data_IF_675478432220
#
_entry.id   IF_675478432220
#
_cell.length_a   1.000
_cell.length_b   1.000
_cell.length_c   1.000
_cell.angle_alpha   90.00
_cell.angle_beta   90.00
_cell.angle_gamma   90.00
#
_symmetry.space_group_name_H-M   'P 1'
#
loop_
_entity.id
_entity.type
_entity.pdbx_description
1 polymer ?
#
# COMPACT_ATOMS: atom_id res chain seq x y z
N UNK A 1 0.93 8.80 25.62
CA UNK A 1 1.33 9.55 24.54
C UNK A 1 2.62 9.30 24.16
N UNK A 2 2.25 8.58 22.83
CA UNK A 2 3.87 7.99 21.91
C UNK A 2 3.77 7.83 20.81
N UNK A 3 4.62 8.73 20.14
CA UNK A 3 4.66 9.26 18.56
C UNK A 3 4.45 8.91 17.89
N UNK A 4 3.63 9.16 16.79
CA UNK A 4 3.28 8.95 15.03
C UNK A 4 4.14 8.73 14.28
N UNK A 5 5.46 8.50 14.41
CA UNK A 5 6.77 8.79 14.12
C UNK A 5 7.04 7.87 12.86
N UNK A 6 6.05 6.37 12.75
CA UNK A 6 6.57 5.44 12.17
C UNK A 6 5.32 5.30 10.59
N UNK A 7 4.29 6.22 10.54
CA UNK A 7 3.17 6.24 9.47
C UNK A 7 3.74 6.58 7.96
N UNK A 8 4.80 8.11 8.11
CA UNK A 8 5.37 8.65 7.01
C UNK A 8 6.49 7.80 6.19
N UNK A 9 7.22 7.05 7.06
CA UNK A 9 8.44 6.39 5.87
C UNK A 9 7.31 5.15 5.48
N UNK A 10 6.09 5.07 5.58
CA UNK A 10 5.13 4.22 5.02
C UNK A 10 5.03 3.75 3.40
N UNK A 11 4.94 4.79 3.09
CA UNK A 11 4.63 5.45 1.04
C UNK A 11 5.72 5.02 0.28
N UNK A 12 7.07 5.03 0.35
CA UNK A 12 7.74 4.21 -0.33
C UNK A 12 7.93 2.45 -0.08
N UNK A 13 7.66 1.96 1.01
CA UNK A 13 7.27 0.93 1.54
C UNK A 13 6.07 0.23 0.79
N UNK A 14 5.05 0.79 0.97
CA UNK A 14 3.95 0.25 -0.20
C UNK A 14 4.09 -0.17 -1.44
N UNK A 15 5.28 0.03 -2.46
CA UNK A 15 5.77 -0.73 -3.29
C UNK A 15 6.77 -2.17 -2.95
N UNK A 16 6.45 -2.55 -2.05
CA UNK A 16 7.84 -3.67 -1.44
C UNK A 16 7.27 -4.73 0.10
N UNK A 17 6.29 -4.11 0.25
CA UNK A 17 5.71 -4.90 1.85
C UNK A 17 3.94 -4.64 2.22
N UNK A 18 3.33 -5.52 1.81
CA UNK A 18 1.65 -5.48 2.96
C UNK A 18 2.64 -5.69 4.13
N UNK A 19 1.44 -4.81 5.07
CA UNK A 19 2.08 -4.76 6.45
C UNK A 19 1.01 -5.60 7.26
N UNK A 20 1.87 -6.37 7.98
CA UNK A 20 1.19 -7.40 8.92
C UNK A 20 0.77 -6.49 10.42
N UNK A 21 -0.49 -7.59 10.63
CA UNK A 21 -0.93 -7.06 12.55
C UNK A 21 -1.50 -8.39 12.62
N UNK A 22 -0.20 -8.48 14.04
CA UNK A 22 -0.32 -9.09 15.30
C UNK A 22 -1.67 -10.09 15.11
N UNK A 23 -1.19 -11.95 15.75
CA UNK A 23 -2.44 -12.68 15.63
C UNK A 23 -2.17 -12.70 17.51
N UNK A 24 -3.61 -12.84 18.16
CA UNK A 24 -3.86 -13.21 19.51
C UNK A 24 -4.64 -14.98 18.86
N UNK A 25 -3.42 -15.67 19.94
CA UNK A 25 -4.04 -17.56 20.45
C UNK A 25 -5.62 -17.21 21.15
N UNK A 26 -6.44 -17.83 20.35
CA UNK A 26 -7.83 -18.42 21.89
C UNK A 26 -7.79 -19.97 21.19
N UNK A 27 -7.28 -20.72 22.44
CA UNK A 27 -7.78 -21.78 23.10
C UNK A 27 -8.90 -22.40 23.53
N UNK A 28 -9.32 -22.88 23.39
CA UNK A 28 -10.70 -24.08 23.15
C UNK A 28 -11.35 -23.92 24.49
N UNK A 29 -12.90 -24.20 24.86
CA UNK A 29 -13.85 -25.63 24.86
C UNK A 29 -15.25 -25.40 25.12
N UNK A 30 -15.68 -25.97 24.37
CA UNK A 30 -16.94 -26.72 24.79
C UNK A 30 -17.64 -26.24 24.05
N UNK A 31 -18.87 -27.39 23.59
CA UNK A 31 -18.94 -28.48 23.62
C UNK A 31 -20.07 -29.20 22.28
N UNK A 32 -20.11 -30.35 22.08
CA UNK A 32 -21.27 -31.60 21.29
C UNK A 32 -22.79 -31.29 21.66
N UNK A 33 -22.87 -31.59 20.07
CA UNK A 33 -23.64 -32.93 19.54
C UNK A 33 -23.94 -32.96 17.70
N UNK A 34 -24.20 -34.29 17.99
CA UNK A 34 -24.09 -35.15 16.59
C UNK A 34 -25.49 -34.38 16.08
N UNK A 35 -25.13 -34.24 14.61
CA UNK A 35 -26.04 -35.73 13.85
C UNK A 35 -25.40 -36.03 12.25
N UNK A 36 -24.61 -36.72 11.87
CA UNK A 36 -24.62 -36.90 10.59
C UNK A 36 -25.36 -36.66 9.03
N UNK A 37 -25.33 -36.07 8.66
CA UNK A 37 -25.31 -36.09 7.09
C UNK A 37 -24.36 -36.23 5.87
N UNK A 38 -24.30 -37.37 5.92
CA UNK A 38 -23.31 -37.60 4.19
C UNK A 38 -23.69 -37.15 3.42
N UNK A 39 -23.78 -35.62 2.54
CA UNK A 39 -23.87 -35.23 1.80
C UNK A 39 -22.63 -35.49 1.06
N UNK A 40 -22.36 -35.85 -0.19
CA UNK A 40 -21.03 -36.54 -0.94
C UNK A 40 -21.32 -34.56 -1.62
N UNK A 41 -20.60 -33.63 -1.23
CA UNK A 41 -20.74 -32.67 -1.95
C UNK A 41 -19.04 -32.64 -2.68
N UNK A 42 -19.63 -33.17 -4.02
CA UNK A 42 -18.27 -33.86 -5.33
C UNK A 42 -18.38 -32.25 -5.44
N UNK A 43 -18.36 -31.68 -4.56
CA UNK A 43 -18.12 -29.38 -5.29
C UNK A 43 -16.88 -30.00 -5.86
N UNK A 44 -17.22 -29.79 -7.65
CA UNK A 44 -15.89 -29.24 -7.94
C UNK A 44 -15.92 -28.30 -8.49
N UNK A 45 -15.41 -27.13 -6.98
CA UNK A 45 -15.17 -25.82 -6.81
C UNK A 45 -14.14 -25.97 -8.14
N UNK A 46 -14.61 -24.99 -9.45
CA UNK A 46 -13.91 -24.37 -10.01
C UNK A 46 -13.06 -23.55 -9.41
N UNK A 47 -11.98 -23.38 -9.43
CA UNK A 47 -10.81 -22.35 -9.23
C UNK A 47 -10.95 -20.72 -9.16
N UNK A 48 -11.29 -20.45 -7.99
CA UNK A 48 -11.99 -18.83 -7.79
C UNK A 48 -11.10 -18.19 -9.27
N UNK A 49 -11.69 -17.27 -9.64
CA UNK A 49 -11.48 -16.43 -11.03
C UNK A 49 -10.54 -15.42 -10.24
N UNK A 50 -9.51 -14.51 -10.89
CA UNK A 50 -9.09 -13.57 -10.32
C UNK A 50 -9.51 -12.89 -9.78
N UNK A 51 -10.69 -12.58 -10.23
CA UNK A 51 -11.73 -11.67 -9.85
C UNK A 51 -12.11 -11.25 -8.38
N UNK A 52 -12.72 -12.93 -8.30
CA UNK A 52 -12.86 -13.63 -7.17
C UNK A 52 -11.75 -13.52 -5.84
N UNK A 53 -10.42 -13.54 -6.49
CA UNK A 53 -9.02 -13.39 -5.20
C UNK A 53 -9.18 -12.01 -5.10
N UNK A 54 -8.95 -11.08 -5.76
CA UNK A 54 -9.14 -9.55 -5.62
C UNK A 54 -9.80 -9.36 -4.56
N UNK A 55 -11.29 -9.99 -4.67
CA UNK A 55 -12.59 -9.59 -3.73
C UNK A 55 -12.48 -10.16 -2.40
N UNK A 56 -11.65 -11.00 -2.18
CA UNK A 56 -11.65 -12.02 -1.29
C UNK A 56 -10.75 -11.12 -0.62
N UNK A 57 -9.57 -10.73 -1.54
CA UNK A 57 -8.30 -10.09 -0.35
C UNK A 57 -8.56 -8.89 -0.75
N UNK A 58 -9.22 -8.05 -0.77
CA UNK A 58 -10.29 -6.93 -0.32
C UNK A 58 -11.04 -6.85 1.02
N UNK A 59 -11.68 -7.94 1.10
CA UNK A 59 -12.16 -8.45 2.31
C UNK A 59 -11.88 -9.10 3.54
N UNK A 60 -9.70 -8.76 3.17
CA UNK A 60 -9.28 -9.60 4.18
C UNK A 60 -9.28 -10.56 4.37
N UNK A 61 -10.36 -11.58 3.72
CA UNK A 61 -10.52 -13.25 3.90
C UNK A 61 -9.43 -14.03 3.71
N UNK A 62 -8.11 -13.69 4.41
CA UNK A 62 -6.70 -14.23 3.80
C UNK A 62 -6.84 -15.53 3.92
N UNK A 63 -7.41 -16.34 4.92
CA UNK A 63 -7.83 -17.65 5.63
C UNK A 63 -8.56 -17.99 4.48
N UNK A 64 -9.17 -17.71 3.61
CA UNK A 64 -10.03 -18.69 2.29
C UNK A 64 -9.31 -18.72 1.38
N UNK A 65 -8.68 -17.26 0.92
CA UNK A 65 -7.74 -17.28 -0.33
C UNK A 65 -6.18 -18.52 -0.15
N UNK A 66 -5.69 -18.16 1.49
CA UNK A 66 -4.79 -19.20 1.81
C UNK A 66 -5.05 -21.02 1.30
N UNK A 67 -6.32 -21.32 2.20
CA UNK A 67 -7.32 -22.49 1.96
C UNK A 67 -7.32 -22.89 0.31
N UNK A 68 -7.82 -21.92 -0.08
CA UNK A 68 -8.19 -22.19 -1.76
C UNK A 68 -6.60 -22.11 -2.32
N UNK A 69 -6.09 -21.51 -2.73
CA UNK A 69 -4.10 -21.84 -3.54
C UNK A 69 -3.58 -22.28 -2.80
N UNK A 70 -3.29 -22.62 -1.73
CA UNK A 70 -2.25 -23.87 -1.25
C UNK A 70 -2.24 -24.75 -1.81
N UNK A 71 -3.71 -25.91 -1.73
CA UNK A 71 -3.71 -27.21 -2.96
C UNK A 71 -3.42 -27.05 -4.13
N UNK A 72 -3.19 -25.80 -4.48
CA UNK A 72 -2.80 -25.78 -5.91
C UNK A 72 -1.34 -26.45 -6.78
N UNK A 73 -1.38 -27.32 -7.12
CA UNK A 73 0.44 -27.83 -7.06
C UNK A 73 0.87 -26.75 -8.41
N UNK A 74 0.29 -26.42 -9.47
CA UNK A 74 0.89 -25.30 -10.10
C UNK A 74 0.01 -24.30 -10.62
N UNK A 75 0.96 -23.19 -9.79
CA UNK A 75 -0.03 -21.95 -9.63
C UNK A 75 0.76 -21.23 -10.67
N UNK A 76 0.09 -20.24 -11.13
CA UNK A 76 0.59 -18.51 -11.57
C UNK A 76 1.54 -17.95 -11.27
N UNK A 77 2.32 -16.77 -11.50
CA UNK A 77 2.87 -15.86 -11.02
C UNK A 77 1.73 -15.24 -9.78
N UNK A 78 0.63 -15.04 -10.41
CA UNK A 78 -0.81 -13.88 -9.79
C UNK A 78 -0.94 -14.24 -8.54
N UNK A 79 -1.40 -16.14 -8.80
CA UNK A 79 -2.13 -16.81 -7.67
C UNK A 79 -0.56 -16.62 -6.81
N UNK A 80 0.43 -17.68 -6.82
CA UNK A 80 2.09 -16.61 -6.00
C UNK A 80 1.98 -15.70 -5.22
N UNK A 81 1.27 -14.72 -5.96
CA UNK A 81 1.32 -13.30 -5.77
C UNK A 81 0.23 -13.25 -4.05
N UNK A 82 -1.05 -12.83 -4.41
CA UNK A 82 -2.12 -13.31 -3.88
C UNK A 82 -1.61 -14.36 -2.73
N UNK A 83 -1.52 -15.69 -3.34
CA UNK A 83 -0.72 -16.51 -1.60
C UNK A 83 -0.15 -16.29 -0.98
N UNK A 84 1.45 -15.53 -1.55
CA UNK A 84 2.12 -15.02 -0.64
C UNK A 84 1.50 -13.98 0.54
N UNK A 85 1.12 -12.61 -0.66
CA UNK A 85 0.11 -11.81 0.40
C UNK A 85 -0.62 -11.53 0.80
N UNK A 86 -1.04 -13.37 1.17
CA UNK A 86 -2.40 -13.17 1.97
C UNK A 86 -1.23 -14.24 3.32
N UNK A 87 -0.32 -14.86 3.15
CA UNK A 87 0.77 -15.93 4.40
C UNK A 87 1.06 -14.31 4.92
N UNK A 88 1.64 -13.39 4.32
CA UNK A 88 2.71 -12.39 4.86
C UNK A 88 1.45 -11.60 6.02
N UNK A 89 0.44 -11.51 5.81
CA UNK A 89 -0.84 -11.35 6.92
C UNK A 89 -1.53 -12.40 7.68
N UNK A 90 -1.13 -13.58 7.69
CA UNK A 90 -1.30 -14.80 8.54
C UNK A 90 -0.23 -15.50 9.34
N UNK A 91 1.04 -15.82 8.54
CA UNK A 91 1.78 -16.93 8.88
C UNK A 91 2.91 -16.34 7.84
N UNK A 92 4.20 -15.50 8.16
CA UNK A 92 5.23 -15.12 7.26
C UNK A 92 6.18 -16.32 7.35
N UNK A 93 6.16 -17.15 8.31
CA UNK A 93 6.82 -18.76 7.83
C UNK A 93 6.43 -18.72 6.61
N UNK A 94 5.17 -19.95 6.93
CA UNK A 94 4.61 -20.14 5.35
C UNK A 94 4.79 -19.30 4.31
N UNK A 95 4.86 -17.96 4.82
CA UNK A 95 5.52 -17.05 3.48
C UNK A 95 6.62 -17.35 2.58
N UNK A 96 7.47 -17.36 3.62
CA UNK A 96 8.58 -17.14 3.56
C UNK A 96 8.95 -18.94 2.30
N UNK A 97 8.50 -20.33 2.69
CA UNK A 97 8.40 -21.49 2.01
C UNK A 97 7.74 -20.78 0.67
N UNK A 98 6.73 -20.47 0.86
CA UNK A 98 6.03 -20.28 -0.05
C UNK A 98 6.77 -19.06 -1.48
N UNK A 99 7.39 -17.91 -1.00
CA UNK A 99 7.85 -17.33 -2.17
C UNK A 99 9.62 -17.75 -2.28
N UNK A 100 10.10 -18.84 -1.23
CA UNK A 100 10.95 -19.54 -1.87
C UNK A 100 10.33 -20.99 -2.81
N UNK A 101 9.54 -20.95 -2.65
CA UNK A 101 8.65 -22.31 -3.77
C UNK A 101 8.53 -21.31 -5.51
N UNK A 102 8.00 -19.94 -4.81
CA UNK A 102 7.72 -19.34 -6.37
C UNK A 102 8.78 -18.81 -7.13
N UNK A 103 10.08 -18.61 -6.77
CA UNK A 103 11.30 -18.80 -6.75
C UNK A 103 11.68 -19.84 -7.94
N UNK A 104 11.36 -21.05 -7.03
CA UNK A 104 11.99 -22.41 -7.50
C UNK A 104 11.44 -22.89 -9.05
N UNK A 105 9.69 -22.15 -9.47
CA UNK A 105 8.88 -22.65 -10.47
C UNK A 105 9.26 -21.34 -11.16
N UNK A 106 9.35 -20.46 -10.82
CA UNK A 106 9.49 -19.48 -12.18
C UNK A 106 11.10 -18.39 -12.08
N UNK A 107 11.63 -19.40 -12.20
CA UNK A 107 13.64 -18.70 -11.96
C UNK A 107 13.75 -17.57 -12.91
N UNK A 108 13.01 -17.28 -14.26
CA UNK A 108 12.93 -16.58 -15.07
C UNK A 108 11.96 -15.31 -14.90
N UNK A 109 11.50 -15.42 -13.67
CA UNK A 109 10.41 -14.11 -13.81
C UNK A 109 11.26 -13.42 -12.38
N UNK A 110 11.33 -12.16 -12.81
CA UNK A 110 11.98 -11.32 -11.79
C UNK A 110 11.18 -10.80 -10.43
N UNK A 111 9.98 -11.05 -10.94
CA UNK A 111 8.77 -10.97 -9.94
C UNK A 111 8.85 -12.06 -8.77
N UNK A 112 9.28 -12.89 -9.20
CA UNK A 112 9.53 -13.78 -7.77
C UNK A 112 10.16 -13.68 -7.05
N UNK A 113 11.47 -13.26 -7.07
CA UNK A 113 12.68 -12.77 -6.64
C UNK A 113 12.18 -11.16 -5.57
N UNK A 114 11.54 -10.33 -6.59
CA UNK A 114 11.44 -9.07 -5.61
C UNK A 114 10.08 -9.49 -4.76
N UNK A 115 9.15 -10.93 -4.93
CA UNK A 115 8.18 -11.30 -3.97
C UNK A 115 9.07 -11.69 -2.58
N UNK A 116 10.21 -12.42 -3.44
CA UNK A 116 11.18 -13.24 -2.21
C UNK A 116 11.46 -11.98 -1.12
N UNK A 117 12.43 -11.06 -1.77
CA UNK A 117 12.67 -9.78 -1.11
C UNK A 117 11.65 -9.12 0.05
N UNK A 118 10.51 -8.85 -0.61
CA UNK A 118 9.11 -8.57 0.55
C UNK A 118 8.77 -9.52 1.44
N UNK A 119 9.09 -10.98 1.33
CA UNK A 119 8.94 -11.76 2.22
C UNK A 119 9.46 -11.31 3.26
N UNK A 120 11.23 -11.69 3.02
CA UNK A 120 12.73 -11.28 3.45
C UNK A 120 12.58 -9.87 4.29
N UNK A 121 11.93 -8.85 4.13
CA UNK A 121 12.34 -7.52 4.95
C UNK A 121 10.78 -7.75 5.88
N UNK A 122 9.84 -8.02 5.49
CA UNK A 122 8.69 -8.25 6.65
C UNK A 122 9.01 -8.83 7.65
N UNK A 123 9.82 -10.11 7.48
CA UNK A 123 10.72 -11.01 8.56
C UNK A 123 11.59 -10.38 9.26
N UNK A 124 12.40 -9.39 8.30
CA UNK A 124 13.33 -8.61 8.91
C UNK A 124 12.89 -7.64 10.36
N UNK A 125 11.94 -6.62 9.70
CA UNK A 125 10.60 -6.04 10.90
C UNK A 125 9.79 -7.14 11.90
N UNK A 126 9.42 -8.51 11.54
CA UNK A 126 8.94 -8.80 13.28
C UNK A 126 10.22 -9.49 13.96
N UNK A 127 11.43 -9.97 13.65
CA UNK A 127 12.31 -10.90 14.31
C UNK A 127 13.76 -9.59 14.41
N UNK A 128 14.04 -9.08 15.50
CA UNK A 128 15.00 -7.89 15.74
C UNK A 128 16.06 -9.08 15.78
N UNK A 129 16.23 -10.26 16.23
CA UNK A 129 17.45 -11.03 16.23
C UNK A 129 17.75 -12.38 15.12
N UNK A 130 16.84 -12.32 13.93
CA UNK A 130 17.28 -12.60 12.81
C UNK A 130 17.08 -11.57 11.62
N UNK A 131 16.88 -10.47 11.89
CA UNK A 131 16.62 -8.90 10.75
C UNK A 131 18.00 -8.67 9.94
N UNK A 132 19.16 -9.08 10.39
CA UNK A 132 20.46 -8.59 9.31
C UNK A 132 20.33 -9.73 8.61
N UNK A 133 20.29 -11.13 9.03
CA UNK A 133 20.29 -11.86 8.26
C UNK A 133 19.28 -11.81 6.92
N UNK A 134 17.63 -11.90 7.49
CA UNK A 134 16.67 -10.98 6.36
C UNK A 134 17.10 -10.29 5.50
N UNK A 135 17.51 -8.94 5.68
CA UNK A 135 17.96 -8.44 5.19
C UNK A 135 18.78 -8.78 4.13
N UNK A 136 19.86 -9.16 4.80
CA UNK A 136 20.97 -9.75 3.74
C UNK A 136 19.90 -11.23 2.57
N UNK A 137 19.25 -11.66 2.79
CA UNK A 137 18.34 -12.17 1.93
C UNK A 137 17.78 -11.45 0.83
N UNK A 138 17.09 -10.49 1.43
CA UNK A 138 16.37 -9.76 0.50
C UNK A 138 17.37 -9.35 -0.25
N UNK A 139 18.67 -8.38 -0.06
CA UNK A 139 18.96 -7.59 -1.08
C UNK A 139 19.44 -8.63 -1.90
N UNK A 140 20.20 -9.83 -1.52
CA UNK A 140 20.43 -11.46 -2.91
C UNK A 140 19.19 -11.58 -3.71
N UNK A 141 17.78 -11.39 -3.42
CA UNK A 141 17.07 -11.66 -4.00
C UNK A 141 16.76 -10.40 -5.14
N UNK A 142 16.76 -9.41 -4.32
CA UNK A 142 16.71 -8.01 -5.37
C UNK A 142 17.96 -8.22 -6.41
N UNK A 143 19.13 -8.39 -5.80
CA UNK A 143 20.36 -8.69 -6.72
C UNK A 143 19.86 -9.52 -8.07
N UNK A 144 19.55 -10.69 -7.60
CA UNK A 144 19.12 -11.74 -8.57
C UNK A 144 18.01 -11.19 -9.60
N UNK A 145 16.63 -10.60 -9.07
CA UNK A 145 15.94 -9.70 -10.38
C UNK A 145 16.61 -8.94 -10.89
N UNK A 146 17.92 -8.09 -10.91
CA UNK A 146 18.62 -7.99 -11.68
C UNK A 146 19.05 -8.45 -12.73
N UNK A 147 19.74 -9.67 -12.42
CA UNK A 147 20.08 -10.69 -13.56
C UNK A 147 19.45 -10.92 -14.31
N UNK A 148 18.10 -11.39 -13.72
CA UNK A 148 17.18 -11.95 -14.61
C UNK A 148 16.73 -11.00 -15.57
N UNK A 149 16.10 -9.80 -15.11
CA UNK A 149 15.25 -8.59 -15.99
C UNK A 149 16.49 -7.12 -16.22
N UNK A 150 17.52 -7.78 -16.58
CA UNK A 150 18.30 -6.71 -16.78
C UNK A 150 18.27 -5.00 -17.27
N UNK A 151 17.34 -5.41 -17.93
CA UNK A 151 16.42 -4.23 -19.19
C UNK A 151 15.20 -3.38 -18.23
N UNK A 152 15.05 -4.12 -17.25
CA UNK A 152 13.62 -3.43 -16.43
C UNK A 152 13.79 -2.92 -15.29
N UNK A 153 13.27 -1.05 -15.65
CA UNK A 153 13.45 0.07 -14.78
C UNK A 153 13.48 -0.84 -13.11
N UNK A 154 11.96 -1.29 -13.15
CA UNK A 154 11.53 -1.64 -11.46
C UNK A 154 12.02 -2.20 -10.60
N UNK A 155 13.48 -3.30 -11.18
CA UNK A 155 14.47 -4.08 -10.55
C UNK A 155 15.57 -3.02 -9.93
N UNK A 156 15.91 -1.95 -10.78
CA UNK A 156 16.82 -1.32 -9.92
C UNK A 156 15.91 -0.41 -9.19
N UNK A 157 14.81 0.23 -9.34
CA UNK A 157 13.92 1.07 -8.28
C UNK A 157 13.70 0.68 -6.93
N UNK A 158 13.55 -1.34 -6.66
CA UNK A 158 13.42 -2.02 -6.03
C UNK A 158 14.78 -2.27 -4.98
N UNK A 159 16.06 -2.47 -5.76
CA UNK A 159 17.67 -2.67 -5.09
C UNK A 159 17.33 -0.86 -4.57
N UNK A 160 17.60 0.01 -5.39
CA UNK A 160 17.83 1.20 -5.09
C UNK A 160 16.92 2.00 -3.48
N UNK A 161 15.54 1.32 -3.68
CA UNK A 161 14.79 1.34 -2.19
C UNK A 161 15.58 0.56 -1.29
N UNK A 162 15.53 -0.51 -0.97
CA UNK A 162 15.99 -1.41 -0.35
C UNK A 162 17.45 -0.20 0.19
N UNK A 163 18.43 0.03 -0.67
CA UNK A 163 19.53 0.58 0.17
C UNK A 163 19.11 2.03 0.63
N UNK A 164 17.79 2.46 0.48
CA UNK A 164 17.85 3.24 1.08
C UNK A 164 16.93 3.42 2.58
N UNK A 165 16.09 2.52 2.54
CA UNK A 165 15.49 1.91 3.72
C UNK A 165 15.85 1.29 4.51
N UNK A 166 17.01 0.41 4.44
CA UNK A 166 17.76 -0.57 5.33
C UNK A 166 18.68 -0.36 6.37
N UNK A 167 18.92 -0.36 6.96
CA UNK A 167 19.49 0.81 8.12
C UNK A 167 21.13 -0.08 7.54
N UNK A 168 22.02 0.86 7.84
CA UNK A 168 23.58 0.22 7.17
C UNK A 168 24.39 -0.59 7.84
N UNK A 169 23.96 -0.73 9.27
CA UNK A 169 24.10 -2.13 9.33
C UNK A 169 24.17 -3.75 8.68
N UNK A 170 22.72 -3.23 8.31
CA UNK A 170 21.36 -4.14 7.49
C UNK A 170 21.92 -4.08 5.95
N UNK A 171 22.76 -3.72 5.82
CA UNK A 171 23.12 -3.48 3.85
C UNK A 171 22.80 -2.15 3.35
N UNK A 172 22.08 -1.15 4.10
CA UNK A 172 21.52 -0.37 3.40
C UNK A 172 22.55 0.88 2.77
N UNK A 173 22.66 1.39 1.83
CA UNK A 173 24.33 2.74 1.43
C UNK A 173 23.75 3.71 0.55
N UNK A 174 23.11 4.90 1.19
CA UNK A 174 22.91 6.17 0.22
C UNK A 174 23.64 6.14 -1.02
N UNK A 175 25.04 5.54 -0.98
CA UNK A 175 26.02 5.94 -2.14
C UNK A 175 25.67 4.83 -3.59
N UNK A 176 25.23 3.71 -2.85
CA UNK A 176 24.87 2.58 -3.71
C UNK A 176 23.07 3.06 -4.52
N UNK A 177 22.81 3.78 -3.50
CA UNK A 177 21.21 4.41 -3.91
C UNK A 177 21.35 5.26 -5.00
N UNK A 178 22.59 5.82 -4.73
CA UNK A 178 22.79 7.06 -6.23
C UNK A 178 23.62 6.40 -7.37
N UNK A 179 24.23 5.49 -7.21
CA UNK A 179 24.39 4.64 -8.60
C UNK A 179 23.04 4.08 -9.29
N UNK A 180 22.42 3.47 -8.59
CA UNK A 180 21.17 3.00 -9.11
C UNK A 180 20.33 4.23 -9.49
N UNK A 181 20.02 4.83 -9.29
CA UNK A 181 19.44 6.49 -9.51
C UNK A 181 20.12 6.85 -11.06
N UNK A 182 21.35 6.81 -10.83
CA UNK A 182 22.14 7.19 -12.05
C UNK A 182 21.77 6.26 -13.39
N UNK A 183 21.65 4.99 -12.72
CA UNK A 183 21.87 3.44 -13.74
C UNK A 183 20.43 3.74 -14.59
N UNK A 184 19.08 4.35 -13.49
CA UNK A 184 18.14 4.67 -13.89
C UNK A 184 17.34 5.57 -15.00
N UNK A 185 18.62 7.10 -14.70
CA UNK A 185 19.06 7.91 -15.16
C UNK A 185 19.26 7.78 -16.94
N UNK A 186 20.18 6.92 -17.17
CA UNK A 186 20.66 6.44 -18.34
C UNK A 186 19.49 5.44 -19.25
N UNK A 187 18.64 4.83 -18.70
CA UNK A 187 17.76 4.17 -19.57
C UNK A 187 16.35 4.88 -19.69
N UNK A 188 16.09 5.39 -18.98
CA UNK A 188 15.01 6.54 -19.12
C UNK A 188 15.04 7.92 -17.92
N UNK A 189 15.12 9.18 -18.70
CA UNK A 189 15.78 10.40 -18.06
C UNK A 189 14.73 10.67 -17.24
N UNK A 190 13.35 10.34 -17.18
CA UNK A 190 12.38 10.67 -17.08
C UNK A 190 12.11 9.54 -15.55
N UNK A 191 12.20 8.67 -15.56
CA UNK A 191 12.23 7.96 -14.26
C UNK A 191 13.53 7.86 -13.23
N UNK A 192 14.60 8.37 -14.11
CA UNK A 192 15.56 8.91 -13.47
C UNK A 192 15.30 10.30 -12.71
N UNK A 193 14.68 11.23 -12.87
CA UNK A 193 14.59 12.15 -11.93
C UNK A 193 13.85 12.18 -11.05
N UNK A 194 12.76 11.29 -11.37
CA UNK A 194 12.00 10.73 -9.74
C UNK A 194 12.80 10.00 -9.03
N UNK A 195 13.64 9.03 -9.29
CA UNK A 195 14.99 8.40 -8.97
C UNK A 195 15.87 9.30 -8.01
N UNK A 196 16.37 10.00 -8.37
CA UNK A 196 17.04 10.94 -8.37
C UNK A 196 16.41 12.03 -6.97
N UNK A 197 15.27 12.47 -7.19
CA UNK A 197 14.26 13.23 -6.32
C UNK A 197 14.01 12.03 -4.78
N UNK A 198 13.80 11.20 -5.17
CA UNK A 198 13.86 9.66 -3.75
C UNK A 198 15.19 9.94 -3.28
N UNK A 199 16.56 9.80 -3.68
CA UNK A 199 17.87 9.70 -3.62
C UNK A 199 18.02 11.03 -2.42
N UNK A 200 17.49 12.32 -3.04
CA UNK A 200 17.73 13.39 -2.29
C UNK A 200 16.82 13.71 -1.12
N UNK A 201 16.19 13.25 -0.93
CA UNK A 201 15.01 12.91 0.05
C UNK A 201 15.24 12.26 0.96
N UNK A 202 16.01 11.31 0.75
CA UNK A 202 16.80 10.43 1.71
C UNK A 202 18.20 11.11 2.37
N UNK A 203 18.84 11.50 1.53
CA UNK A 203 20.09 12.30 1.56
C UNK A 203 20.56 13.55 2.14
N UNK A 204 19.84 13.94 2.86
CA UNK A 204 19.45 15.03 3.90
C UNK A 204 18.97 16.35 3.08
N UNK A 205 18.37 16.19 1.25
CA UNK A 205 18.38 17.08 0.59
C UNK A 205 17.06 17.27 0.02
N UNK A 206 16.17 17.19 1.11
CA UNK A 206 14.63 17.11 1.25
C UNK A 206 14.46 18.92 0.83
N UNK A 207 14.99 19.52 0.39
CA UNK A 207 15.09 21.07 -0.56
C UNK A 207 15.07 20.93 -2.01
N UNK A 208 15.49 20.08 -2.30
CA UNK A 208 16.22 19.78 -3.85
C UNK A 208 15.79 18.52 -4.41
N UNK A 209 14.71 18.04 -3.53
CA UNK A 209 13.92 16.90 -4.16
C UNK A 209 12.70 17.38 -4.68
N UNK A 210 11.95 18.22 -3.16
CA UNK A 210 11.09 19.12 -3.37
C UNK A 210 10.75 20.13 -4.48
N UNK A 211 12.07 20.63 -4.71
CA UNK A 211 12.31 21.41 -6.05
C UNK A 211 12.03 21.24 -7.13
N UNK A 212 13.00 19.80 -7.55
CA UNK A 212 12.60 19.31 -8.25
C UNK A 212 11.12 18.58 -8.68
N UNK A 213 10.76 18.25 -7.73
CA UNK A 213 9.06 17.66 -7.73
C UNK A 213 8.25 18.48 -8.11
N UNK A 214 8.24 20.10 -7.63
CA UNK A 214 8.13 20.70 -8.05
C UNK A 214 7.67 21.61 -9.61
N UNK A 215 9.26 21.16 -10.34
CA UNK A 215 9.50 21.41 -11.29
C UNK A 215 8.85 20.10 -12.49
N UNK A 216 8.68 19.03 -12.23
CA UNK A 216 7.95 17.98 -12.69
C UNK A 216 6.42 18.22 -12.30
N UNK A 217 5.73 19.08 -11.15
CA UNK A 217 4.05 19.31 -11.21
C UNK A 217 3.66 19.83 -12.59
N UNK A 218 4.67 20.78 -12.82
CA UNK A 218 4.17 21.65 -14.07
C UNK A 218 4.06 21.52 -15.23
N UNK A 219 4.31 19.80 -15.53
CA UNK A 219 4.02 18.76 -16.67
C UNK A 219 3.14 18.02 -16.76
N UNK A 220 2.00 18.17 -17.82
CA UNK A 220 0.79 17.03 -17.57
C UNK A 220 1.04 15.67 -17.52
N UNK A 221 2.00 15.03 -18.00
CA UNK A 221 1.96 13.87 -17.70
C UNK A 221 2.79 13.20 -16.54
N UNK A 222 3.27 14.30 -15.42
CA UNK A 222 3.90 13.85 -14.30
C UNK A 222 2.98 14.72 -13.30
N UNK A 223 2.30 15.52 -13.83
CA UNK A 223 1.86 16.45 -12.37
C UNK A 223 1.31 15.62 -11.24
N UNK A 224 0.56 14.32 -11.76
CA UNK A 224 -0.09 13.65 -10.60
C UNK A 224 1.18 12.48 -9.49
N UNK A 225 2.01 12.34 -9.91
CA UNK A 225 3.04 11.42 -9.19
C UNK A 225 3.71 12.51 -8.78
N UNK A 226 4.32 13.37 -9.48
CA UNK A 226 5.10 14.89 -8.86
C UNK A 226 4.35 15.54 -7.67
N UNK A 227 2.96 15.56 -7.36
CA UNK A 227 2.07 16.47 -6.96
C UNK A 227 2.25 15.26 -5.22
N UNK A 228 2.21 14.24 -5.95
CA UNK A 228 1.76 12.64 -5.12
C UNK A 228 3.11 13.02 -3.88
N UNK A 229 3.82 12.91 -4.86
CA UNK A 229 5.26 12.54 -3.80
C UNK A 229 5.88 13.64 -3.57
N UNK A 230 5.47 14.96 -3.93
CA UNK A 230 5.40 16.25 -3.22
C UNK A 230 4.78 16.56 -2.11
N UNK A 231 3.99 16.19 -1.96
CA UNK A 231 2.72 16.77 -1.03
C UNK A 231 2.87 15.46 0.23
N UNK A 232 3.90 13.81 0.25
CA UNK A 232 4.26 13.04 0.32
C UNK A 232 5.50 13.84 1.71
N UNK A 233 6.35 14.64 0.67
CA UNK A 233 7.80 14.60 1.39
C UNK A 233 7.33 16.18 2.49
N UNK A 234 6.23 17.48 2.19
CA UNK A 234 5.72 17.86 2.73
C UNK A 234 5.64 17.55 4.13
N UNK A 235 3.92 16.50 3.80
CA UNK A 235 3.99 15.84 5.07
C UNK A 235 5.01 14.94 5.94
N UNK A 236 5.87 14.74 5.52
CA UNK A 236 7.08 13.69 6.17
C UNK A 236 8.02 14.78 6.99
N UNK A 237 8.60 16.31 6.38
CA UNK A 237 8.76 17.46 7.31
C UNK A 237 7.51 17.92 8.18
N UNK A 238 6.30 17.51 8.24
CA UNK A 238 5.16 18.13 8.96
C UNK A 238 5.11 19.97 8.40
N UNK A 239 5.23 19.79 7.20
CA UNK A 239 5.01 21.28 6.57
C UNK A 239 3.89 21.24 5.87
N UNK A 240 2.21 20.90 6.55
CA UNK A 240 1.09 20.78 6.31
C UNK A 240 0.93 21.78 5.45
N UNK A 241 0.62 22.84 5.39
CA UNK A 241 0.28 23.72 4.60
C UNK A 241 0.54 23.82 2.97
N UNK A 242 2.06 23.54 2.75
CA UNK A 242 2.73 23.10 1.56
C UNK A 242 2.18 21.58 0.82
N UNK A 243 2.25 20.71 1.91
CA UNK A 243 1.17 19.95 1.78
C UNK A 243 -0.21 19.62 1.33
N UNK A 244 -0.90 20.23 1.46
CA UNK A 244 -2.10 20.66 1.40
C UNK A 244 -2.07 21.45 -0.14
N UNK A 245 -1.49 22.75 -0.42
CA UNK A 245 -0.78 23.19 -1.72
C UNK A 245 -0.90 22.20 -3.18
N UNK A 246 0.35 21.68 -2.37
CA UNK A 246 0.75 20.17 -3.42
C UNK A 246 -0.50 19.12 -4.09
N UNK A 247 -1.22 18.80 -3.19
CA UNK A 247 -1.87 17.65 -3.42
C UNK A 247 -3.63 18.21 -3.74
N UNK A 248 -4.12 19.60 -3.48
CA UNK A 248 -5.09 20.17 -3.79
C UNK A 248 -6.05 19.70 -5.41
N UNK A 249 -4.36 20.18 -6.06
CA UNK A 249 -5.22 20.39 -7.66
C UNK A 249 -5.18 19.11 -8.22
N UNK A 250 -4.67 17.74 -7.40
CA UNK A 250 -5.67 16.29 -7.67
C UNK A 250 -7.08 15.99 -7.64
N UNK A 251 -7.65 17.13 -6.94
CA UNK A 251 -9.10 17.02 -6.80
C UNK A 251 -9.61 17.73 -8.24
N UNK A 252 -9.13 18.14 -9.32
CA UNK A 252 -9.25 18.72 -10.63
C UNK A 252 -8.65 18.34 -11.91
N UNK A 253 -7.41 17.18 -11.45
CA UNK A 253 -6.82 16.58 -12.67
C UNK A 253 -7.69 15.70 -13.39
N UNK A 254 -7.50 16.12 -14.73
CA UNK A 254 -8.38 15.16 -15.65
C UNK A 254 -7.28 14.21 -16.02
N UNK A 255 -7.57 12.62 -15.69
CA UNK A 255 -6.70 11.58 -15.83
C UNK A 255 -7.52 10.83 -16.74
N UNK A 256 -6.80 11.00 -17.72
CA UNK A 256 -7.93 10.37 -19.38
C UNK A 256 -7.65 8.43 -19.42
N UNK A 257 -9.01 8.47 -19.41
CA UNK A 257 -9.43 7.31 -19.03
C UNK A 257 -8.64 5.71 -20.08
N UNK A 258 -8.15 5.03 -20.06
CA UNK A 258 -7.26 4.23 -21.06
C UNK A 258 -8.39 3.50 -21.63
N UNK A 259 -8.46 2.56 -22.54
CA UNK A 259 -8.93 1.35 -22.71
C UNK A 259 -7.96 0.35 -22.18
N UNK A 260 -9.12 -0.59 -21.64
CA UNK A 260 -8.46 -1.87 -21.10
C UNK A 260 -7.82 -3.17 -21.96
N UNK A 261 -8.44 -3.17 -23.39
CA UNK A 261 -8.05 -3.10 -24.17
C UNK A 261 -6.58 -3.12 -25.10
N UNK A 262 -6.11 -2.28 -24.66
CA UNK A 262 -4.45 -1.33 -24.63
C UNK A 262 -3.76 -1.78 -23.25
N UNK A 263 -2.87 -2.52 -22.87
CA UNK A 263 -2.56 -3.08 -21.44
C UNK A 263 -1.60 -2.41 -21.00
N UNK A 264 -0.71 -1.14 -21.60
CA UNK A 264 0.30 -0.02 -21.88
C UNK A 264 -0.95 0.98 -21.03
N UNK A 265 -1.67 1.38 -21.92
CA UNK A 265 -2.21 3.03 -21.85
C UNK A 265 -3.06 2.51 -20.60
N UNK A 266 -3.44 1.41 -20.02
CA UNK A 266 -4.53 1.01 -19.59
C UNK A 266 -3.77 1.06 -17.79
N UNK A 267 -2.33 0.34 -17.87
CA UNK A 267 -1.65 0.32 -16.71
C UNK A 267 -0.99 2.21 -16.43
N UNK A 268 -0.83 2.47 -17.01
CA UNK A 268 -0.46 3.71 -17.20
C UNK A 268 -2.03 4.66 -16.41
N UNK A 269 -2.89 4.62 -17.05
CA UNK A 269 -3.89 5.28 -16.50
C UNK A 269 -4.29 5.12 -14.92
N UNK A 270 -4.14 3.67 -14.84
CA UNK A 270 -4.32 2.79 -13.76
C UNK A 270 -3.67 3.53 -12.38
N UNK A 271 -2.33 3.83 -12.72
CA UNK A 271 -0.75 4.37 -11.51
C UNK A 271 -1.22 5.62 -11.59
N UNK A 272 -1.71 6.08 -12.82
CA UNK A 272 -2.21 7.60 -12.37
C UNK A 272 -3.71 8.24 -11.69
N UNK A 273 -4.19 7.45 -12.11
CA UNK A 273 -5.47 7.44 -11.05
C UNK A 273 -5.43 6.92 -9.32
N UNK A 274 -5.11 5.68 -9.28
CA UNK A 274 -4.58 5.14 -8.27
C UNK A 274 -3.85 6.68 -7.57
N UNK A 275 -2.86 7.20 -7.99
CA UNK A 275 -1.73 8.24 -7.41
C UNK A 275 -2.94 8.99 -7.05
N UNK A 276 -3.65 9.97 -7.74
CA UNK A 276 -4.56 10.84 -7.80
C UNK A 276 -5.47 10.74 -6.19
N UNK A 277 -6.42 9.43 -6.32
CA UNK A 277 -6.72 8.63 -5.78
C UNK A 277 -6.21 8.92 -4.13
N UNK A 278 -4.99 7.84 -3.88
CA UNK A 278 -3.90 8.59 -2.78
C UNK A 278 -3.99 9.58 -2.10
N UNK A 279 -3.67 10.96 -3.31
CA UNK A 279 -3.28 12.00 -3.28
C UNK A 279 -4.25 13.18 -2.46
N UNK A 280 -5.54 13.00 -2.94
CA UNK A 280 -7.21 13.47 -2.29
C UNK A 280 -7.29 12.87 -0.78
N UNK A 281 -7.01 11.46 -0.74
CA UNK A 281 -6.83 10.54 0.83
C UNK A 281 -5.99 11.26 1.64
N UNK A 282 -5.31 11.46 1.25
CA UNK A 282 -4.16 11.91 2.10
C UNK A 282 -4.49 13.76 2.45
N UNK A 283 -5.33 14.38 1.93
CA UNK A 283 -5.67 15.26 2.35
C UNK A 283 -6.40 15.55 3.87
N UNK A 284 -7.28 14.73 3.11
CA UNK A 284 -8.44 14.14 4.51
C UNK A 284 -7.81 14.07 5.83
N UNK A 285 -6.60 13.08 5.57
CA UNK A 285 -5.69 12.59 6.58
C UNK A 285 -4.98 13.72 7.32
N UNK A 286 -4.43 14.69 6.76
CA UNK A 286 -4.16 15.68 7.30
C UNK A 286 -4.76 16.62 8.13
N UNK A 287 -5.69 17.22 7.38
CA UNK A 287 -7.05 17.31 7.96
C UNK A 287 -8.13 16.49 9.52
N UNK A 288 -7.63 15.85 9.00
CA UNK A 288 -8.09 15.34 10.83
C UNK A 288 -7.03 14.89 11.89
N UNK A 289 -5.31 15.05 11.19
CA UNK A 289 -4.72 14.63 12.19
C UNK A 289 -4.22 16.17 12.68
N UNK A 290 -4.16 16.96 11.90
CA UNK A 290 -4.09 18.39 12.60
C UNK A 290 -5.49 19.36 13.19
N UNK A 291 -6.32 19.25 12.72
CA UNK A 291 -7.67 19.36 12.98
C UNK A 291 -7.68 20.98 12.84
N UNK A 292 -6.64 20.94 11.45
CA UNK A 292 -6.85 22.25 10.26
C UNK A 292 -7.77 21.29 8.97
N UNK A 293 -7.82 22.71 8.07
CA UNK A 293 -8.25 22.21 6.68
C UNK A 293 -9.64 21.96 6.24
N UNK A 294 -10.39 21.55 7.63
CA UNK A 294 -11.97 20.81 7.75
C UNK A 294 -12.06 20.46 6.51
N UNK A 295 -12.46 21.86 6.01
CA UNK A 295 -13.32 21.99 4.42
C UNK A 295 -12.68 21.35 3.43
N UNK A 296 -11.46 21.61 3.34
CA UNK A 296 -10.90 20.97 2.54
C UNK A 296 -10.45 19.66 2.31
N UNK A 297 -10.56 18.85 3.46
CA UNK A 297 -10.29 17.18 3.94
C UNK A 297 -12.14 17.01 3.55
N UNK A 298 -12.80 17.41 4.06
CA UNK A 298 -14.13 17.15 4.23
C UNK A 298 -14.51 16.98 2.39
N UNK A 299 -13.92 17.71 1.45
CA UNK A 299 -14.10 17.95 0.28
C UNK A 299 -13.57 16.99 -0.94
N UNK A 300 -11.95 16.42 0.03
CA UNK A 300 -11.35 15.82 -0.84
C UNK A 300 -11.55 14.33 -0.18
N UNK A 301 -12.28 13.98 0.85
CA UNK A 301 -13.19 12.40 1.30
C UNK A 301 -14.21 12.16 0.54
N UNK A 302 -15.20 13.16 0.24
CA UNK A 302 -16.00 13.57 -0.80
C UNK A 302 -15.83 12.69 -1.81
N UNK A 303 -14.94 13.69 -2.37
CA UNK A 303 -14.29 12.99 -4.09
C UNK A 303 -13.33 11.61 -3.92
N UNK A 304 -12.67 11.77 -3.13
CA UNK A 304 -12.29 9.90 -2.86
C UNK A 304 -13.45 9.06 -3.09
N UNK A 305 -14.27 8.75 -2.32
CA UNK A 305 -15.48 8.26 -1.88
C UNK A 305 -16.34 8.07 -3.01
N UNK A 306 -16.50 9.41 -4.13
CA UNK A 306 -17.14 9.18 -5.49
C UNK A 306 -16.77 8.44 -6.74
N UNK A 307 -15.22 9.13 -6.66
CA UNK A 307 -14.31 8.60 -7.48
C UNK A 307 -14.15 6.81 -7.13
N UNK A 308 -13.49 6.77 -6.26
CA UNK A 308 -13.17 5.08 -5.63
C UNK A 308 -14.79 4.04 -5.68
N UNK A 309 -16.13 4.49 -6.14
CA UNK A 309 -17.32 4.21 -6.51
C UNK A 309 -17.07 4.05 -8.13
N UNK A 310 -16.76 4.89 -8.63
CA UNK A 310 -16.80 4.83 -10.30
C UNK A 310 -15.94 4.39 -10.92
N UNK A 311 -14.36 4.25 -10.32
CA UNK A 311 -13.46 3.32 -10.97
C UNK A 311 -13.47 2.47 -11.03
N UNK A 312 -12.64 2.01 -12.44
CA UNK A 312 -12.41 0.29 -12.56
C UNK A 312 -10.97 -0.12 -12.58
N UNK A 313 -10.08 0.56 -11.55
CA UNK A 313 -9.12 0.45 -11.85
C UNK A 313 -9.14 -0.69 -10.32
N UNK A 314 -7.68 -1.52 -10.46
CA UNK A 314 -7.62 -2.22 -9.12
C UNK A 314 -7.61 -1.14 -7.88
N UNK A 315 -8.21 -1.39 -6.94
CA UNK A 315 -8.11 -0.30 -5.42
C UNK A 315 -8.09 -0.84 -4.10
N UNK A 316 -6.97 -2.23 -4.27
CA UNK A 316 -6.86 -2.55 -2.82
C UNK A 316 -5.94 -2.04 -2.29
N UNK A 317 -4.86 -1.30 -2.75
CA UNK A 317 -3.86 -0.84 -1.86
C UNK A 317 -4.16 0.44 -1.50
N UNK A 318 -5.41 1.41 -1.96
CA UNK A 318 -5.99 2.65 -1.66
C UNK A 318 -6.89 2.09 0.07
N UNK A 319 -6.86 3.16 0.72
CA UNK A 319 -7.46 3.13 2.25
C UNK A 319 -9.14 3.18 1.82
N UNK A 320 -9.12 1.62 2.28
CA UNK A 320 -10.68 1.65 2.53
C UNK A 320 -12.16 2.51 2.92
N UNK A 321 -12.89 2.51 2.12
CA UNK A 321 -14.23 2.94 2.05
C UNK A 321 -14.69 3.29 3.39
N UNK A 322 -14.59 2.24 4.54
CA UNK A 322 -14.83 2.32 5.94
C UNK A 322 -14.08 3.38 6.41
N UNK A 323 -12.76 3.29 6.29
CA UNK A 323 -11.50 4.49 6.90
C UNK A 323 -12.00 6.23 6.08
N UNK A 324 -11.77 6.05 4.58
CA UNK A 324 -12.09 7.56 4.52
C UNK A 324 -14.04 7.95 4.89
N UNK A 325 -15.08 6.97 4.90
CA UNK A 325 -15.64 7.46 5.98
C UNK A 325 -15.67 7.75 7.18
N UNK A 326 -15.14 6.83 8.14
CA UNK A 326 -14.59 7.29 9.46
C UNK A 326 -13.73 8.40 9.56
N UNK A 327 -12.70 9.12 8.53
CA UNK A 327 -11.95 10.10 8.90
C UNK A 327 -13.54 11.45 8.23
N UNK A 328 -14.27 11.01 7.23
CA UNK A 328 -15.17 12.03 7.08
C UNK A 328 -15.89 12.60 8.08
N UNK A 329 -16.43 11.83 8.98
CA UNK A 329 -17.16 11.74 9.90
C UNK A 329 -16.43 12.49 11.28
N UNK A 330 -15.29 12.16 11.36
CA UNK A 330 -14.04 12.80 11.87
C UNK A 330 -14.66 14.66 11.73
N UNK A 331 -14.03 14.73 10.73
CA UNK A 331 -13.98 16.26 10.27
C UNK A 331 -15.50 16.51 10.04
N UNK A 332 -16.59 16.04 10.19
CA UNK A 332 -18.14 16.75 9.98
C UNK A 332 -18.09 16.86 11.76
N UNK A 333 -17.48 16.34 12.62
CA UNK A 333 -17.45 16.52 13.98
C UNK A 333 -16.34 17.55 14.05
N UNK A 334 -15.94 18.49 13.54
CA UNK A 334 -14.68 18.94 13.80
C UNK A 334 -15.23 20.36 13.45
N UNK A 335 -15.93 20.51 12.13
CA UNK A 335 -17.18 21.09 11.80
C UNK A 335 -18.34 21.73 12.45
N UNK A 336 -18.42 21.32 13.55
CA UNK A 336 -19.53 20.95 14.51
C UNK A 336 -21.13 20.16 13.80
N UNK A 337 -20.70 19.53 12.69
CA UNK A 337 -21.89 19.40 11.78
C UNK A 337 -22.08 17.69 12.49
N UNK A 338 -23.00 17.51 13.61
CA UNK A 338 -23.10 16.41 14.44
C UNK A 338 -24.20 15.72 13.53
N UNK A 339 -24.68 16.25 13.09
CA UNK A 339 -25.63 15.22 11.92
C UNK A 339 -25.09 14.41 10.40
N UNK A 340 -24.15 15.14 10.03
CA UNK A 340 -23.74 14.12 8.60
C UNK A 340 -22.59 13.85 9.37
N UNK A 341 -21.89 14.01 10.20
CA UNK A 341 -20.78 12.85 11.66
C UNK A 341 -21.78 11.82 11.72
N UNK A 342 -23.07 12.08 12.30
CA UNK A 342 -23.16 10.97 12.64
C UNK A 342 -24.13 9.60 11.36
N UNK A 343 -24.77 10.36 10.46
CA UNK A 343 -24.47 9.49 9.09
C UNK A 343 -23.81 9.02 8.61
N UNK A 344 -22.80 10.09 8.50
CA UNK A 344 -21.17 9.56 7.76
C UNK A 344 -20.68 7.93 8.51
N UNK A 345 -20.97 8.49 10.06
CA UNK A 345 -20.36 7.08 10.70
C UNK A 345 -21.41 5.83 10.60
N UNK A 346 -22.44 6.31 10.21
CA UNK A 346 -23.40 4.81 10.04
C UNK A 346 -22.92 3.96 9.03
N UNK A 347 -22.57 4.73 7.91
CA UNK A 347 -21.78 3.93 6.70
C UNK A 347 -20.48 2.91 6.86
N UNK A 348 -19.92 3.30 8.08
CA UNK A 348 -19.08 2.45 8.60
C UNK A 348 -19.04 1.28 9.69
N UNK A 349 -19.33 0.05 8.50
CA UNK A 349 -18.87 -1.28 8.80
C UNK A 349 -18.23 -1.74 9.68
N UNK A 350 -18.42 -2.71 10.31
CA UNK A 350 -17.00 -3.41 11.31
C UNK A 350 -16.60 -4.49 10.20
N UNK A 351 -14.87 -3.54 10.15
CA UNK A 351 -14.22 -4.51 9.54
C UNK A 351 -13.41 -5.52 10.70
N UNK A 352 -12.41 -6.10 10.44
CA UNK A 352 -11.68 -7.00 11.64
C UNK A 352 -10.42 -5.97 11.89
N UNK A 353 -10.69 -4.59 11.32
CA UNK A 353 -9.74 -3.48 11.70
C UNK A 353 -10.19 -3.26 13.24
N UNK A 354 -8.94 -3.54 14.36
CA UNK A 354 -9.47 -3.38 16.11
C UNK A 354 -8.89 -1.93 15.96
N UNK A 355 -8.34 -0.83 15.10
CA UNK A 355 -7.86 0.54 15.44
C UNK A 355 -9.16 1.29 14.65
N UNK A 356 -9.49 0.86 13.20
CA UNK A 356 -11.04 1.27 12.76
C UNK A 356 -12.19 1.25 14.08
N UNK A 357 -12.54 0.21 14.99
CA UNK A 357 -13.14 0.06 15.47
C UNK A 357 -13.08 0.76 16.89
N UNK A 358 -11.72 1.07 17.33
CA UNK A 358 -11.76 1.95 18.51
C UNK A 358 -11.97 3.59 18.34
N UNK A 359 -11.37 3.70 17.03
CA UNK A 359 -11.88 5.30 16.72
C UNK A 359 -13.12 5.36 16.47
N UNK A 360 -14.09 4.47 15.70
CA UNK A 360 -15.90 4.72 15.55
C UNK A 360 -15.88 4.52 17.24
N UNK A 361 -15.79 3.76 18.02
CA UNK A 361 -16.55 3.44 19.34
C UNK A 361 -16.23 5.33 20.65
N UNK A 362 -15.02 5.57 19.71
CA UNK A 362 -14.43 6.75 20.35
C UNK A 362 -15.20 8.29 19.83
N UNK A 363 -15.44 8.24 18.18
CA UNK A 363 -16.34 9.22 17.62
C UNK A 363 -17.89 8.84 18.25
N UNK A 364 -18.48 7.82 18.36
CA UNK A 364 -20.05 7.12 18.28
C UNK A 364 -20.09 8.20 19.91
N UNK A 365 -19.19 7.99 21.00
CA UNK A 365 -19.40 8.11 22.03
C UNK A 365 -19.32 10.17 22.07
N UNK A 366 -18.46 10.98 21.11
CA UNK A 366 -18.33 12.27 21.02
C UNK A 366 -19.65 12.67 20.35
N UNK A 367 -20.22 12.18 19.55
CA UNK A 367 -21.37 12.59 19.30
C UNK A 367 -22.50 12.47 19.36
N UNK A 368 -22.58 11.25 20.46
CA UNK A 368 -24.08 11.37 21.63
C UNK A 368 -23.78 12.15 22.99
N UNK A 369 -22.42 13.26 23.07
CA UNK A 369 -22.54 14.24 23.88
C UNK A 369 -22.63 15.88 23.26
N UNK A 370 -23.07 15.60 21.81
CA UNK A 370 -23.02 16.77 21.26
C UNK A 370 -24.51 16.92 20.42
N UNK A 371 -25.06 15.40 20.76
CA UNK A 371 -26.88 15.94 20.78
C UNK A 371 -27.54 15.69 21.91
#
# INVERSE_FOLDING_TARGET
MFPQRNQNNLTALYRLFPCAVTALKAAHVAGLLCLSFFVSFANANSLPSDDALDAMFQAQDYETIVNVLEPIPSKTPKQYNVLISALMNTDLDDAEDMAAKFVNDHKDNYRAYHMQANVMGAQAMDSVFSALGYAKKAKESLQKAIEVAPDEIEVYQALMQFYIVAPSIAGGDIDEAKILADKITQMDALEGKFATATVYAADDKATEAKAMLNGLSEQPEFEVRARLELGRLHIDGEEYDDAIAALTPLLSTNVAKAQKSDAQAWDAYSNRKFSQLYGTYRIGWVAVETSQYTESGINALNYYLAELEATDIDTHQLPSKNWANLRLAELFLNADDVSMASTTLAKVTKDGDKRLAKIMKSLKKQIKKRT
#
